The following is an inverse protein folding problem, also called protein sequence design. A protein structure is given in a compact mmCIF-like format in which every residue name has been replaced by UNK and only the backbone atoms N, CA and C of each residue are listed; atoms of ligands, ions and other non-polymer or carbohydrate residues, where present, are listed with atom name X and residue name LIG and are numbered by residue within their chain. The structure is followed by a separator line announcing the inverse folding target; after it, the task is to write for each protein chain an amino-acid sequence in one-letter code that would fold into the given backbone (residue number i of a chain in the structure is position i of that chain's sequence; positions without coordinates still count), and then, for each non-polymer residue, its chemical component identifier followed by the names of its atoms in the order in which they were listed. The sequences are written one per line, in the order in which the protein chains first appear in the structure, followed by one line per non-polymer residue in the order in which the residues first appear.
data_IF_033242512318
#
_entry.id   IF_033242512318
#
_cell.length_a   1.000
_cell.length_b   1.000
_cell.length_c   1.000
_cell.angle_alpha   90.00
_cell.angle_beta   90.00
_cell.angle_gamma   90.00
#
_symmetry.space_group_name_H-M   'P 1'
#
loop_
_entity.id
_entity.type
_entity.pdbx_description
1 polymer ?
#
# COMPACT_ATOMS: atom_id res chain seq x y z
N UNK A 1 -20.90 -21.58 6.61
CA UNK A 1 -19.34 -20.94 7.01
C UNK A 1 -19.51 -19.71 6.82
N UNK A 2 -19.56 -18.05 7.19
CA UNK A 2 -19.20 -17.31 6.49
C UNK A 2 -17.77 -17.51 6.33
N UNK A 3 -17.00 -16.82 5.12
CA UNK A 3 -15.30 -16.79 5.32
C UNK A 3 -14.91 -16.17 5.71
N UNK A 4 -14.18 -16.67 6.78
CA UNK A 4 -13.51 -15.45 7.66
C UNK A 4 -12.24 -14.33 6.88
N UNK A 5 -12.77 -13.92 6.25
CA UNK A 5 -11.95 -12.78 5.07
C UNK A 5 -12.55 -12.05 3.94
N UNK A 6 -12.64 -10.90 4.11
CA UNK A 6 -13.01 -9.76 3.18
C UNK A 6 -12.29 -9.62 2.43
N UNK A 7 -12.57 -9.62 0.78
CA UNK A 7 -12.16 -9.14 -0.43
C UNK A 7 -12.09 -7.56 -0.41
N UNK A 8 -11.14 -6.60 -0.58
CA UNK A 8 -11.29 -5.24 -0.64
C UNK A 8 -11.03 -4.57 -2.13
N UNK A 9 -11.39 -3.88 -2.17
CA UNK A 9 -11.00 -3.40 -3.49
C UNK A 9 -9.66 -2.24 -3.34
N UNK A 10 -8.77 -2.92 -4.33
CA UNK A 10 -7.30 -2.11 -4.35
C UNK A 10 -7.52 -0.81 -4.20
N UNK A 11 -8.14 0.19 -5.13
CA UNK A 11 -8.24 1.50 -5.46
C UNK A 11 -9.44 1.89 -3.79
N UNK A 12 -9.99 1.66 -3.37
CA UNK A 12 -10.59 1.34 -2.03
C UNK A 12 -9.80 1.87 -1.11
N UNK A 13 -8.51 0.93 -0.50
CA UNK A 13 -7.81 0.89 0.12
C UNK A 13 -6.82 2.19 0.03
N UNK A 14 -6.39 2.34 -1.49
CA UNK A 14 -6.15 3.79 -2.19
C UNK A 14 -6.48 5.07 -1.44
N UNK A 15 -7.81 4.95 -1.97
CA UNK A 15 -8.33 5.97 -1.87
C UNK A 15 -8.58 6.31 -0.26
N UNK A 16 -9.04 5.68 0.69
CA UNK A 16 -9.33 5.58 1.99
C UNK A 16 -7.95 5.85 2.98
N UNK A 17 -6.34 5.80 2.25
CA UNK A 17 -5.33 6.18 2.99
C UNK A 17 -4.73 7.30 2.24
N UNK A 18 -5.08 7.74 1.46
CA UNK A 18 -4.72 9.27 0.91
C UNK A 18 -5.98 10.00 1.53
N UNK A 19 -6.99 9.68 1.62
CA UNK A 19 -7.72 10.92 2.41
C UNK A 19 -7.76 10.43 3.67
N UNK A 20 -6.85 10.12 4.75
CA UNK A 20 -6.97 9.97 5.70
C UNK A 20 -8.06 9.28 6.37
N UNK A 21 -8.64 8.55 5.79
CA UNK A 21 -10.23 7.90 6.49
C UNK A 21 -10.09 6.54 6.75
N UNK A 22 -8.80 6.03 7.14
CA UNK A 22 -8.04 4.36 7.88
C UNK A 22 -8.97 4.07 8.87
N UNK A 23 -9.58 5.25 9.83
CA UNK A 23 -9.79 4.55 10.92
C UNK A 23 -11.89 4.47 11.03
N UNK A 24 -12.11 5.59 10.13
CA UNK A 24 -13.67 5.36 9.88
C UNK A 24 -14.03 3.77 8.77
N UNK A 25 -12.82 3.95 7.83
CA UNK A 25 -13.03 2.74 7.39
C UNK A 25 -12.70 1.15 8.01
N UNK A 26 -11.95 0.64 9.02
CA UNK A 26 -11.80 -0.15 10.05
C UNK A 26 -13.14 -0.06 10.48
N UNK A 27 -14.21 0.74 11.29
CA UNK A 27 -15.37 0.88 11.79
C UNK A 27 -16.34 -0.05 10.78
N UNK A 28 -16.13 0.47 9.46
CA UNK A 28 -16.70 -0.27 8.34
C UNK A 28 -16.56 -1.20 8.18
N UNK A 29 -15.27 -1.53 8.02
CA UNK A 29 -14.96 -2.83 7.79
C UNK A 29 -15.27 -3.87 8.84
N UNK A 30 -15.31 -3.85 10.16
CA UNK A 30 -15.44 -4.45 11.46
C UNK A 30 -17.25 -4.27 11.14
N UNK A 31 -18.32 -3.54 11.04
CA UNK A 31 -19.69 -3.56 10.93
C UNK A 31 -19.85 -4.23 10.12
N UNK A 32 -19.39 -4.73 8.74
CA UNK A 32 -18.90 -5.48 7.26
C UNK A 32 -18.38 -6.89 8.04
N UNK A 33 -17.73 -7.85 8.63
CA UNK A 33 -17.65 -8.71 8.99
C UNK A 33 -18.52 -9.56 9.90
N UNK A 34 -18.95 -8.05 11.40
CA UNK A 34 -19.81 -8.37 12.13
C UNK A 34 -21.54 -8.84 11.95
N UNK A 35 -21.73 -8.30 10.34
CA UNK A 35 -23.26 -8.30 10.03
C UNK A 35 -23.32 -8.96 8.54
N UNK A 36 -24.69 -8.83 8.16
CA UNK A 36 -24.92 -9.38 7.18
C UNK A 36 -25.31 -8.70 5.99
N UNK A 37 -24.81 -7.20 6.51
CA UNK A 37 -24.90 -5.74 5.92
C UNK A 37 -26.39 -4.76 6.10
N UNK A 38 -26.60 -5.99 7.20
CA UNK A 38 -27.90 -4.95 7.89
C UNK A 38 -27.22 -5.13 10.20
N UNK A 39 -27.92 -4.07 10.54
CA UNK A 39 -27.09 -4.14 12.24
C UNK A 39 -28.32 -3.43 12.58
N UNK A 40 -28.91 -3.86 13.75
CA UNK A 40 -29.86 -2.95 14.22
C UNK A 40 -29.31 -1.66 15.00
N UNK A 41 -29.89 -0.48 15.09
CA UNK A 41 -29.64 0.28 15.71
C UNK A 41 -30.04 0.54 16.89
N UNK A 42 -28.98 -0.03 18.13
CA UNK A 42 -29.44 0.48 19.57
C UNK A 42 -28.40 1.49 20.00
N UNK A 43 -28.47 2.54 20.99
CA UNK A 43 -27.43 3.28 21.29
C UNK A 43 -26.59 2.47 22.18
N UNK A 44 -26.99 0.85 22.59
CA UNK A 44 -26.08 0.36 23.66
C UNK A 44 -24.99 -0.18 22.32
N UNK A 45 -25.08 -0.36 21.16
CA UNK A 45 -24.34 -0.90 20.42
C UNK A 45 -22.68 -0.12 19.95
N UNK A 46 -22.86 1.08 20.13
CA UNK A 46 -21.45 1.94 20.07
C UNK A 46 -20.74 1.73 20.89
N UNK A 47 -21.46 1.14 22.65
CA UNK A 47 -20.28 0.67 23.28
C UNK A 47 -19.70 -0.35 22.87
N UNK A 48 -20.48 -1.44 22.91
CA UNK A 48 -19.66 -2.87 21.97
C UNK A 48 -18.75 -2.65 20.77
N UNK A 49 -19.09 -2.08 19.86
CA UNK A 49 -18.18 -1.61 19.17
C UNK A 49 -16.70 -0.68 19.64
N UNK A 50 -17.10 0.20 20.81
CA UNK A 50 -16.05 0.77 21.35
C UNK A 50 -14.93 0.21 21.66
N UNK A 51 -14.96 -0.82 22.46
CA UNK A 51 -14.50 -2.09 23.65
C UNK A 51 -14.21 -2.76 22.02
N UNK A 52 -14.90 -3.73 21.56
CA UNK A 52 -14.17 -4.57 20.00
C UNK A 52 -12.59 -3.75 19.33
N UNK A 53 -12.95 -2.39 18.87
CA UNK A 53 -12.51 -1.87 18.50
C UNK A 53 -11.38 -0.89 18.95
N UNK A 54 -10.83 -1.25 20.23
CA UNK A 54 -10.60 -0.52 20.85
C UNK A 54 -10.50 0.78 21.15
N UNK A 55 -11.32 1.42 21.08
CA UNK A 55 -11.49 3.13 20.58
C UNK A 55 -12.37 3.44 21.73
N UNK A 56 -13.05 4.62 21.99
CA UNK A 56 -13.73 5.53 22.71
C UNK A 56 -15.12 5.42 22.34
N UNK A 57 -16.17 5.33 22.86
CA UNK A 57 -17.63 5.58 22.10
C UNK A 57 -17.88 6.76 21.43
N UNK A 58 -17.42 7.49 22.44
CA UNK A 58 -17.61 9.09 21.31
C UNK A 58 -17.38 9.21 19.89
N UNK A 59 -15.63 8.61 19.85
CA UNK A 59 -15.26 7.89 18.30
C UNK A 59 -15.79 7.53 17.47
N UNK A 60 -16.30 6.10 17.92
CA UNK A 60 -17.56 5.80 16.78
C UNK A 60 -18.56 6.11 16.55
N UNK A 61 -19.44 7.15 17.51
CA UNK A 61 -20.25 8.16 17.11
C UNK A 61 -20.06 8.93 16.30
N UNK A 62 -18.77 9.41 16.05
CA UNK A 62 -18.64 10.35 15.31
C UNK A 62 -18.22 9.51 14.24
N UNK A 63 -17.08 8.44 14.22
CA UNK A 63 -17.00 7.89 12.96
C UNK A 63 -18.49 7.09 11.97
N UNK A 64 -19.40 7.12 12.99
CA UNK A 64 -20.86 6.39 12.63
C UNK A 64 -21.48 7.71 11.42
N UNK A 65 -21.75 8.59 12.66
CA UNK A 65 -21.81 9.94 11.55
C UNK A 65 -21.53 10.07 10.65
N UNK A 66 -20.11 10.38 10.28
CA UNK A 66 -19.22 10.48 9.13
C UNK A 66 -19.50 9.30 7.80
N UNK A 67 -20.09 8.42 8.59
CA UNK A 67 -20.09 7.35 7.37
C UNK A 67 -21.45 7.35 6.74
N UNK A 68 -22.78 7.63 7.83
CA UNK A 68 -23.70 8.26 7.84
C UNK A 68 -24.24 9.24 6.13
N UNK A 69 -23.14 10.52 6.80
CA UNK A 69 -23.14 11.45 5.89
C UNK A 69 -22.64 11.33 4.48
N UNK A 70 -21.60 10.37 4.23
CA UNK A 70 -21.21 10.00 3.04
C UNK A 70 -21.58 8.33 2.48
N UNK A 71 -22.57 8.47 2.97
CA UNK A 71 -23.82 7.62 2.87
C UNK A 71 -22.81 6.47 2.19
N UNK A 72 -21.88 5.48 3.30
CA UNK A 72 -20.60 4.09 3.30
C UNK A 72 -22.07 3.57 3.98
N UNK A 73 -22.92 3.92 5.22
CA UNK A 73 -24.05 3.23 5.76
C UNK A 73 -25.13 4.13 5.63
N UNK A 74 -26.28 3.50 5.49
CA UNK A 74 -27.63 4.26 5.57
C UNK A 74 -28.55 3.61 6.34
N UNK A 75 -29.30 4.57 6.39
CA UNK A 75 -29.96 4.61 8.56
C UNK A 75 -31.85 4.16 7.49
N UNK A 76 -32.36 3.09 7.99
CA UNK A 76 -33.74 2.64 7.91
C UNK A 76 -34.63 2.89 8.72
N UNK A 77 -34.75 4.37 9.13
CA UNK A 77 -35.44 4.65 10.32
C UNK A 77 -36.73 3.78 10.83
N UNK A 78 -37.70 3.15 9.85
CA UNK A 78 -38.44 2.35 9.96
C UNK A 78 -38.72 1.11 10.43
N UNK A 79 -37.67 0.17 9.82
CA UNK A 79 -36.53 -0.50 11.10
C UNK A 79 -35.89 -0.67 11.89
N UNK A 80 -35.17 0.80 11.73
CA UNK A 80 -34.57 0.89 13.36
C UNK A 80 -33.41 0.39 12.42
N UNK A 81 -32.75 0.22 11.52
CA UNK A 81 -31.18 -0.34 11.23
C UNK A 81 -30.54 0.29 10.45
N UNK A 82 -29.21 -0.04 10.62
CA UNK A 82 -28.42 0.86 9.89
C UNK A 82 -28.18 -0.43 8.42
N UNK A 83 -28.24 -0.19 7.67
CA UNK A 83 -27.39 -0.77 6.30
C UNK A 83 -26.06 -0.54 5.75
N UNK A 84 -24.93 -1.30 5.27
CA UNK A 84 -24.24 -1.12 5.20
C UNK A 84 -23.98 -1.33 4.02
N UNK A 85 -23.28 -0.40 3.02
CA UNK A 85 -23.57 -0.43 1.62
C UNK A 85 -22.53 -1.35 1.30
N UNK A 86 -22.53 -2.11 -0.12
CA UNK A 86 -21.91 -2.96 -1.14
C UNK A 86 -20.57 -2.18 -1.31
N UNK A 87 -19.11 -3.14 -1.28
CA UNK A 87 -18.00 -2.72 -2.08
C UNK A 87 -18.13 -1.87 -3.37
N UNK A 88 -18.99 -3.00 -4.36
CA UNK A 88 -19.41 -2.21 -5.69
C UNK A 88 -20.18 -0.89 -5.71
N UNK A 89 -21.41 -0.66 -4.45
CA UNK A 89 -22.01 0.57 -4.57
C UNK A 89 -21.22 1.75 -3.90
N UNK A 90 -20.50 0.79 -3.54
CA UNK A 90 -19.58 2.36 -2.57
C UNK A 90 -18.36 2.82 -3.72
N UNK A 91 -17.96 2.09 -4.47
CA UNK A 91 -16.40 2.01 -5.54
C UNK A 91 -17.42 3.17 -6.63
N UNK A 92 -18.46 2.53 -6.91
CA UNK A 92 -19.44 3.43 -8.31
C UNK A 92 -19.57 4.75 -7.54
N UNK A 93 -20.01 4.85 -6.73
CA UNK A 93 -20.37 6.37 -5.65
C UNK A 93 -19.17 6.93 -5.80
N UNK A 94 -17.97 6.63 -5.28
CA UNK A 94 -17.03 7.40 -5.55
C UNK A 94 -15.77 7.63 -6.63
N UNK A 95 -16.82 6.79 -7.63
CA UNK A 95 -16.24 7.36 -8.98
C UNK A 95 -14.74 5.94 -9.05
N UNK A 96 -14.42 5.03 -8.37
CA UNK A 96 -13.33 3.91 -8.32
C UNK A 96 -13.41 2.93 -9.36
N UNK A 97 -12.96 3.05 -10.26
CA UNK A 97 -12.79 2.02 -11.09
C UNK A 97 -11.91 0.98 -10.65
N UNK A 98 -12.16 -0.65 -9.87
CA UNK A 98 -11.30 -1.47 -9.95
C UNK A 98 -11.59 -2.41 -10.66
N UNK A 99 -10.42 -3.42 -10.51
CA UNK A 99 -10.20 -5.08 -11.14
C UNK A 99 -9.46 -5.78 -10.18
N UNK A 100 -9.08 -4.99 -9.46
CA UNK A 100 -8.36 -5.66 -8.48
C UNK A 100 -8.96 -6.05 -6.97
N UNK A 101 -8.51 -6.75 -6.23
CA UNK A 101 -9.17 -6.80 -4.45
C UNK A 101 -7.81 -7.61 -3.73
N UNK A 102 -7.74 -6.91 -2.55
CA UNK A 102 -6.93 -7.40 -1.71
C UNK A 102 -7.30 -8.43 -0.71
N UNK A 103 -6.77 -9.69 -0.33
CA UNK A 103 -7.80 -10.63 0.63
C UNK A 103 -7.40 -9.89 2.23
N UNK A 104 -7.95 -9.80 3.07
CA UNK A 104 -7.65 -9.37 4.03
C UNK A 104 -8.55 -10.27 5.32
N UNK A 105 -7.86 -10.57 6.06
CA UNK A 105 -7.66 -12.02 6.79
C UNK A 105 -7.77 -11.82 8.56
N UNK A 106 -7.50 -10.68 8.70
CA UNK A 106 -7.42 -10.23 9.80
C UNK A 106 -8.63 -9.82 10.70
N UNK A 107 -8.51 -10.10 12.10
CA UNK A 107 -9.50 -9.90 12.94
C UNK A 107 -9.27 -8.47 13.91
N UNK A 108 -7.74 -8.21 13.83
CA UNK A 108 -7.38 -7.14 14.55
C UNK A 108 -7.08 -5.65 13.57
N UNK A 109 -7.92 -4.61 13.48
CA UNK A 109 -7.76 -3.47 13.40
C UNK A 109 -6.53 -2.52 13.23
N UNK A 110 -6.00 -2.98 14.16
CA UNK A 110 -5.21 -2.33 14.69
C UNK A 110 -4.27 -2.30 13.69
N UNK A 111 -4.09 -2.64 13.10
CA UNK A 111 -2.76 -3.45 11.56
C UNK A 111 -3.14 -2.63 10.64
N UNK A 112 -4.45 -2.49 9.99
CA UNK A 112 -5.43 -1.76 8.96
C UNK A 112 -4.41 -0.73 7.94
N UNK A 113 -3.88 0.18 8.63
CA UNK A 113 -3.29 1.03 8.07
C UNK A 113 -2.13 0.30 7.31
N UNK A 114 -1.31 -0.46 7.84
CA UNK A 114 -0.03 -0.86 7.32
C UNK A 114 -0.33 -1.93 6.22
N UNK A 115 -1.69 -2.71 6.22
CA UNK A 115 -1.98 -3.98 5.53
C UNK A 115 -2.37 -2.92 4.22
N UNK A 116 -3.05 -1.41 4.37
CA UNK A 116 -3.73 -0.44 3.18
C UNK A 116 -2.07 -0.36 2.43
N UNK A 117 -1.65 -0.07 3.57
CA UNK A 117 0.01 0.68 2.82
C UNK A 117 0.86 -0.91 2.15
N UNK A 118 0.90 -1.78 2.01
CA UNK A 118 1.00 -3.22 1.58
C UNK A 118 0.32 -2.92 0.30
N UNK A 119 -0.74 -3.02 0.44
CA UNK A 119 -1.64 -3.06 -0.83
C UNK A 119 -1.54 -2.44 -1.74
N UNK A 120 -1.26 -0.89 -1.57
CA UNK A 120 -1.35 -0.31 -2.70
C UNK A 120 0.22 -0.38 -3.23
N UNK A 121 1.22 -0.61 -2.44
CA UNK A 121 2.58 -0.67 -3.14
C UNK A 121 2.36 -1.85 -3.98
N UNK A 122 1.69 -2.91 -3.72
CA UNK A 122 1.89 -4.15 -3.68
C UNK A 122 1.34 -4.62 -5.78
N UNK A 123 -0.01 -3.64 -5.83
CA UNK A 123 -1.17 -3.13 -6.64
C UNK A 123 0.11 -2.50 -7.17
N UNK A 124 0.72 -1.32 -7.76
CA UNK A 124 2.03 -0.48 -8.51
C UNK A 124 2.61 -1.59 -8.65
N UNK A 125 3.36 -2.58 -7.99
CA UNK A 125 4.34 -3.13 -7.81
C UNK A 125 3.89 -4.13 -9.31
N UNK A 126 2.83 -4.82 -9.15
CA UNK A 126 2.73 -5.90 -10.08
C UNK A 126 2.07 -4.81 -11.18
N UNK A 127 1.89 -3.57 -11.57
CA UNK A 127 1.39 -2.88 -12.47
C UNK A 127 2.48 -2.46 -13.22
N UNK A 128 4.16 -2.21 -12.18
CA UNK A 128 4.91 -1.46 -12.74
C UNK A 128 5.55 -2.69 -13.81
N UNK A 129 5.47 -4.21 -13.13
CA UNK A 129 5.62 -5.74 -13.93
C UNK A 129 5.57 -5.68 -15.08
N UNK A 130 4.00 -5.76 -15.05
CA UNK A 130 3.36 -5.85 -16.67
C UNK A 130 3.69 -5.13 -17.55
N UNK A 131 3.61 -3.26 -16.78
CA UNK A 131 4.39 -2.91 -18.11
C UNK A 131 5.72 -2.85 -18.56
N UNK A 132 6.75 -3.26 -17.91
CA UNK A 132 8.15 -3.82 -18.28
C UNK A 132 7.95 -5.04 -18.97
N UNK A 133 7.17 -6.15 -18.35
CA UNK A 133 6.85 -7.01 -19.40
C UNK A 133 6.31 -7.12 -20.54
N UNK A 134 5.24 -5.77 -21.17
CA UNK A 134 4.83 -5.64 -21.87
C UNK A 134 5.69 -4.69 -23.19
N UNK A 135 6.57 -4.06 -22.62
CA UNK A 135 7.75 -3.13 -23.02
C UNK A 135 8.77 -4.86 -24.14
N UNK A 136 8.65 -5.68 -23.82
CA UNK A 136 9.03 -6.83 -24.18
C UNK A 136 9.31 -6.95 -25.56
N UNK A 137 8.15 -6.10 -26.43
CA UNK A 137 8.39 -6.29 -27.96
C UNK A 137 9.46 -5.25 -27.98
N UNK A 138 9.93 -4.00 -27.12
CA UNK A 138 10.86 -3.15 -27.82
C UNK A 138 12.06 -4.02 -27.48
N UNK A 139 12.01 -4.95 -26.00
CA UNK A 139 13.26 -5.77 -25.66
C UNK A 139 13.70 -6.46 -26.78
N UNK A 140 12.97 -7.06 -27.75
CA UNK A 140 13.18 -8.02 -29.19
C UNK A 140 14.18 -6.73 -29.99
N UNK A 141 13.90 -5.56 -29.91
CA UNK A 141 15.14 -4.78 -30.66
C UNK A 141 16.34 -4.94 -30.15
N UNK A 142 16.33 -5.25 -29.18
CA UNK A 142 18.18 -5.12 -28.23
C UNK A 142 18.40 -4.27 -27.08
N UNK A 143 17.99 -3.23 -27.30
CA UNK A 143 18.15 -1.80 -26.44
C UNK A 143 18.35 -2.41 -25.12
N UNK A 144 17.63 -3.22 -23.81
CA UNK A 144 18.00 -3.57 -22.87
C UNK A 144 17.15 -4.58 -22.07
N UNK A 145 18.15 -5.52 -21.90
CA UNK A 145 18.23 -6.73 -21.00
C UNK A 145 18.07 -6.43 -19.52
N UNK A 146 16.74 -6.44 -19.16
CA UNK A 146 16.81 -6.18 -17.39
C UNK A 146 16.95 -8.04 -17.16
N UNK A 147 18.30 -8.28 -16.86
CA UNK A 147 18.46 -9.85 -16.35
C UNK A 147 17.51 -10.34 -14.78
N UNK A 148 16.42 -10.75 -15.43
CA UNK A 148 15.90 -10.59 -14.15
C UNK A 148 16.50 -12.31 -13.31
N UNK A 149 17.91 -12.69 -13.14
CA UNK A 149 18.61 -13.45 -12.36
C UNK A 149 19.20 -12.36 -11.29
N UNK A 150 19.60 -11.32 -11.45
CA UNK A 150 19.91 -10.46 -10.45
C UNK A 150 18.73 -10.11 -9.39
N UNK A 151 17.97 -10.96 -9.36
CA UNK A 151 17.19 -10.59 -7.88
C UNK A 151 16.23 -11.97 -7.42
N UNK A 152 16.66 -11.85 -5.83
CA UNK A 152 16.61 -13.12 -5.27
C UNK A 152 15.00 -13.41 -5.44
N UNK A 153 14.74 -14.56 -5.56
CA UNK A 153 13.10 -15.31 -5.94
C UNK A 153 11.83 -14.42 -5.18
N UNK A 154 11.14 -14.00 -5.77
CA UNK A 154 10.05 -13.14 -5.50
C UNK A 154 10.07 -11.67 -5.31
N UNK A 155 11.30 -11.37 -5.34
CA UNK A 155 11.94 -9.99 -5.22
C UNK A 155 11.86 -9.08 -6.59
N UNK A 156 11.38 -7.85 -6.46
CA UNK A 156 11.19 -6.76 -7.32
C UNK A 156 11.91 -5.30 -6.98
N UNK A 157 12.38 -4.68 -7.84
CA UNK A 157 12.60 -3.68 -7.89
C UNK A 157 11.96 -2.38 -7.69
N UNK A 158 11.87 -1.84 -7.29
CA UNK A 158 10.42 -0.51 -6.90
C UNK A 158 10.83 0.50 -6.23
N UNK A 159 11.48 1.97 -6.56
CA UNK A 159 11.86 2.88 -6.73
C UNK A 159 10.95 3.92 -5.54
N UNK A 160 11.04 4.55 -4.49
CA UNK A 160 10.58 5.45 -3.78
C UNK A 160 9.88 6.07 -4.68
N UNK A 161 10.84 7.04 -5.80
CA UNK A 161 9.67 7.52 -6.38
C UNK A 161 8.72 7.41 -7.44
N UNK A 162 8.75 5.88 -8.03
CA UNK A 162 7.39 5.56 -8.40
C UNK A 162 6.66 5.12 -8.20
N UNK A 163 6.86 4.77 -6.30
CA UNK A 163 5.39 5.14 -5.53
C UNK A 163 4.67 6.36 -5.26
N UNK A 164 5.44 7.46 -5.41
CA UNK A 164 5.27 8.66 -4.97
C UNK A 164 4.85 9.47 -6.31
N UNK A 165 4.90 9.32 -7.46
CA UNK A 165 4.50 9.71 -8.78
C UNK A 165 3.61 8.60 -8.68
N UNK A 166 2.94 7.24 -8.56
CA UNK A 166 1.86 6.96 -8.82
C UNK A 166 0.81 7.44 -8.09
N UNK A 167 1.03 7.37 -6.95
CA UNK A 167 0.06 7.76 -5.61
C UNK A 167 0.35 9.28 -5.53
N UNK A 168 0.99 9.93 -6.46
CA UNK A 168 0.86 11.60 -6.07
C UNK A 168 1.27 12.68 -4.70
N UNK A 169 1.97 11.67 -4.12
CA UNK A 169 2.48 12.01 -2.65
C UNK A 169 4.01 12.20 -2.61
N UNK A 170 4.21 13.30 -1.68
CA UNK A 170 5.78 12.78 -1.48
C UNK A 170 6.32 12.15 -1.32
N UNK A 171 8.12 11.88 -1.50
CA UNK A 171 8.80 10.95 -1.72
C UNK A 171 8.82 10.62 0.12
N UNK A 172 8.94 11.32 0.80
CA UNK A 172 8.78 11.09 2.42
C UNK A 172 7.94 10.25 2.48
N UNK A 173 6.51 10.90 2.25
CA UNK A 173 5.05 9.94 2.84
C UNK A 173 5.00 8.52 2.16
N UNK A 174 5.73 8.14 0.43
CA UNK A 174 6.04 7.05 0.02
C UNK A 174 6.87 6.12 0.86
N UNK A 175 7.79 6.65 1.50
CA UNK A 175 9.05 5.89 2.19
C UNK A 175 8.10 5.69 3.61
N UNK A 176 7.45 6.77 3.99
CA UNK A 176 7.07 6.18 5.64
C UNK A 176 5.99 4.82 5.36
N UNK A 177 5.35 4.73 4.07
CA UNK A 177 3.98 3.73 3.59
C UNK A 177 4.74 2.43 3.61
N UNK A 178 5.57 2.49 2.90
CA UNK A 178 7.18 1.44 2.88
C UNK A 178 7.17 0.88 4.42
N UNK A 179 7.47 1.82 5.01
CA UNK A 179 8.29 1.30 6.00
C UNK A 179 7.41 0.65 7.26
N UNK A 180 6.41 0.92 7.27
CA UNK A 180 4.83 0.84 7.66
C UNK A 180 4.39 -0.80 7.39
N UNK A 181 4.32 -0.74 5.97
CA UNK A 181 3.95 -2.01 5.57
C UNK A 181 5.35 -3.07 5.90
N UNK A 182 6.56 -2.50 5.91
CA UNK A 182 7.83 -3.72 6.14
C UNK A 182 7.35 -3.81 7.52
N UNK A 183 7.35 -3.04 8.71
CA UNK A 183 7.06 -3.29 10.23
C UNK A 183 6.41 -4.46 10.69
N UNK A 184 5.09 -4.16 9.71
CA UNK A 184 4.42 -5.52 10.04
C UNK A 184 4.21 -6.81 9.45
N UNK A 185 5.29 -7.12 8.52
CA UNK A 185 5.63 -8.00 7.85
C UNK A 185 4.70 -8.25 6.96
N UNK A 186 3.75 -7.21 6.16
CA UNK A 186 3.40 -7.39 4.75
C UNK A 186 3.93 -7.25 3.48
N UNK A 187 5.25 -6.62 3.59
CA UNK A 187 6.06 -6.93 2.99
C UNK A 187 7.99 -7.27 3.34
N UNK A 188 8.28 -7.90 2.59
CA UNK A 188 9.88 -7.65 2.79
C UNK A 188 10.62 -6.89 1.84
N UNK A 189 11.14 -6.20 2.65
CA UNK A 189 12.27 -5.34 2.03
C UNK A 189 13.82 -5.52 2.03
N UNK A 190 14.79 -5.61 0.91
CA UNK A 190 15.75 -5.57 1.27
C UNK A 190 16.36 -4.30 0.52
N UNK A 191 17.43 -3.53 1.43
CA UNK A 191 18.43 -2.56 0.73
C UNK A 191 19.29 -3.12 -0.62
N UNK A 192 19.60 -2.34 -1.09
CA UNK A 192 21.07 -2.67 -2.34
C UNK A 192 21.82 -1.12 -1.85
N UNK A 193 22.40 -1.33 -1.68
CA UNK A 193 24.09 -0.60 -1.53
C UNK A 193 25.13 -1.16 -1.86
N UNK A 194 25.78 -0.81 -2.56
CA UNK A 194 26.98 -1.36 -3.70
C UNK A 194 27.98 -0.12 -3.37
N UNK A 195 28.97 -0.85 -3.02
CA UNK A 195 30.51 0.08 -2.97
C UNK A 195 30.67 0.18 -4.46
N UNK A 196 31.26 1.54 -4.77
CA UNK A 196 31.63 1.96 -6.06
C UNK A 196 33.16 1.48 -6.50
N UNK A 197 33.43 1.15 -7.79
CA UNK A 197 34.40 0.82 -8.25
C UNK A 197 34.93 1.09 -9.43
N UNK A 198 36.08 1.66 -9.52
CA UNK A 198 36.97 2.11 -11.15
C UNK A 198 37.13 1.15 -11.91
N UNK A 199 36.60 1.31 -13.11
CA UNK A 199 37.17 0.29 -13.92
C UNK A 199 38.39 -0.59 -14.11
N UNK A 200 39.26 -0.21 -12.87
CA UNK A 200 40.43 -1.51 -12.38
C UNK A 200 39.84 -2.29 -11.71
N UNK A 201 38.65 -1.91 -10.56
CA UNK A 201 37.49 -2.74 -9.88
C UNK A 201 38.49 -1.98 -8.52
N UNK A 202 39.02 -0.93 -8.38
CA UNK A 202 39.77 -0.36 -6.96
C UNK A 202 38.27 0.41 -6.36
N UNK A 203 38.44 0.35 -5.03
CA UNK A 203 37.31 0.45 -4.52
C UNK A 203 37.53 2.45 -4.56
N UNK A 204 36.53 3.56 -4.60
CA UNK A 204 36.27 4.51 -4.68
C UNK A 204 36.35 5.61 -3.15
N UNK A 205 37.54 6.21 -3.04
CA UNK A 205 37.54 6.67 -1.44
C UNK A 205 36.50 7.88 -1.57
N UNK A 206 35.98 8.22 0.09
CA UNK A 206 34.86 9.07 0.33
C UNK A 206 35.24 10.73 -0.08
N UNK A 207 36.61 10.42 -0.59
CA UNK A 207 37.05 11.89 -0.77
C UNK A 207 36.79 12.35 -2.14
N UNK A 208 36.88 12.02 -3.16
CA UNK A 208 36.38 11.79 -4.58
C UNK A 208 35.16 11.72 -4.74
N UNK A 209 33.80 11.88 -3.45
CA UNK A 209 32.13 12.33 -3.74
C UNK A 209 31.91 13.45 -4.99
N UNK A 210 32.40 14.43 -4.92
CA UNK A 210 32.37 15.68 -5.54
C UNK A 210 32.75 15.52 -7.12
N UNK A 211 33.82 14.98 -7.20
CA UNK A 211 34.00 14.67 -8.56
C UNK A 211 33.18 13.41 -9.08
N UNK A 212 33.09 12.52 -8.54
CA UNK A 212 31.82 11.27 -9.45
C UNK A 212 30.52 12.31 -9.02
N UNK A 213 30.11 13.08 -8.28
CA UNK A 213 28.87 13.30 -8.65
C UNK A 213 28.44 14.40 -9.67
N UNK A 214 29.66 15.43 -9.59
CA UNK A 214 29.65 16.44 -11.05
C UNK A 214 29.66 15.38 -12.24
N UNK A 215 30.46 14.25 -12.36
CA UNK A 215 31.00 13.59 -13.64
C UNK A 215 29.82 13.01 -14.06
N UNK A 216 28.35 12.41 -12.98
CA UNK A 216 27.26 11.81 -12.93
C UNK A 216 25.83 12.21 -12.72
N UNK A 217 25.54 12.98 -13.26
CA UNK A 217 24.63 13.92 -12.43
C UNK A 217 23.14 13.09 -12.34
N UNK A 218 23.10 11.87 -13.36
CA UNK A 218 22.31 10.96 -13.66
C UNK A 218 22.10 10.20 -11.99
N UNK A 219 22.97 9.58 -11.44
CA UNK A 219 23.09 8.69 -10.48
C UNK A 219 23.63 9.74 -8.98
N UNK A 220 24.06 10.82 -9.03
CA UNK A 220 24.88 11.80 -7.97
C UNK A 220 24.05 11.69 -6.71
N UNK A 221 22.09 12.05 -7.24
CA UNK A 221 21.67 12.25 -6.02
C UNK A 221 21.55 10.63 -4.77
N UNK A 222 21.95 9.92 -5.43
CA UNK A 222 22.14 8.49 -4.84
C UNK A 222 23.30 7.63 -4.38
N UNK A 223 24.59 8.92 -4.35
CA UNK A 223 25.45 8.78 -4.00
C UNK A 223 25.87 8.84 -2.79
N UNK A 224 26.24 7.97 -1.72
CA UNK A 224 26.35 7.87 -0.09
C UNK A 224 27.76 7.80 0.41
N UNK A 225 28.31 8.60 1.73
CA UNK A 225 29.89 8.64 2.36
C UNK A 225 29.38 7.53 3.06
N UNK A 226 30.07 6.41 2.64
CA UNK A 226 30.49 5.29 3.71
C UNK A 226 31.83 5.41 4.17
N UNK A 227 32.26 4.93 5.46
CA UNK A 227 32.96 5.11 6.59
C UNK A 227 34.65 5.13 5.44
N UNK A 228 34.76 4.43 4.57
CA UNK A 228 36.08 4.49 4.02
C UNK A 228 35.42 4.99 2.35
N UNK A 229 34.51 4.17 1.84
CA UNK A 229 34.80 4.22 0.39
C UNK A 229 33.15 4.80 0.18
N UNK A 230 32.79 5.48 -1.11
CA UNK A 230 31.40 5.82 -1.62
C UNK A 230 31.29 4.49 -1.64
N UNK A 231 29.29 4.83 -1.92
CA UNK A 231 28.34 3.77 -1.55
C UNK A 231 27.27 4.48 -2.74
N UNK A 232 26.34 3.29 -3.61
CA UNK A 232 25.66 4.02 -4.77
C UNK A 232 24.54 2.82 -3.90
N UNK A 233 23.28 4.16 -3.61
CA UNK A 233 22.43 3.56 -3.12
C UNK A 233 21.66 2.95 -4.80
N UNK A 234 20.98 2.02 -4.62
CA UNK A 234 20.34 1.28 -5.26
C UNK A 234 18.71 1.53 -4.92
N UNK A 235 17.74 1.32 -5.91
CA UNK A 235 16.06 0.93 -5.51
C UNK A 235 16.30 0.02 -4.98
N UNK A 236 15.32 0.37 -3.38
CA UNK A 236 14.72 -0.94 -2.67
C UNK A 236 14.01 -2.25 -3.80
N UNK A 237 14.46 -3.49 -3.21
CA UNK A 237 13.88 -4.68 -3.61
C UNK A 237 12.59 -4.95 -2.77
N UNK A 238 11.58 -5.43 -3.22
CA UNK A 238 10.96 -5.52 -2.40
C UNK A 238 9.87 -7.04 -3.21
N UNK A 239 9.59 -7.73 -1.57
CA UNK A 239 8.84 -9.24 -2.17
C UNK A 239 7.25 -8.62 -1.15
N UNK A 240 6.52 -9.30 -1.70
CA UNK A 240 4.96 -9.14 -1.55
C UNK A 240 4.48 -10.53 -0.33
N UNK A 241 3.97 -10.21 0.77
CA UNK A 241 2.83 -11.10 1.11
C UNK A 241 1.91 -11.21 1.43
N UNK A 242 1.32 -9.98 0.91
CA UNK A 242 -0.06 -10.05 0.90
C UNK A 242 -0.80 -10.48 -0.99
N UNK A 243 -1.94 -11.15 -0.77
CA UNK A 243 -2.39 -11.89 -1.66
C UNK A 243 -3.44 -10.55 -2.33
N UNK A 244 -3.06 -10.77 -3.32
CA UNK A 244 -4.37 -9.68 -4.45
C UNK A 244 -4.95 -10.77 -5.24
N UNK A 245 -6.12 -10.78 -5.67
CA UNK A 245 -6.69 -11.63 -6.69
C UNK A 245 -7.65 -10.28 -7.49
N UNK A 246 -8.15 -10.81 -8.69
CA UNK A 246 -9.01 -10.32 -9.47
C UNK A 246 -10.19 -10.21 -8.86
N UNK A 247 -10.60 -8.92 -9.26
CA UNK A 247 -12.23 -8.15 -8.16
C UNK A 247 -13.17 -8.02 -9.48
N UNK A 248 -14.02 -8.64 -9.72
CA UNK A 248 -14.86 -7.82 -10.56
C UNK A 248 -15.62 -6.51 -9.75
N UNK A 249 -16.46 -5.48 -10.27
CA UNK A 249 -17.19 -4.98 -9.23
C UNK A 249 -18.42 -5.37 -9.88
#
# INVERSE_FOLDING_TARGET
MKPLYTTIPVQLCEYVLLKGKVNHFALYLYLKHNSNGYIDFDSSQYKYWAVDLNKSERWVRDAVKWLIKNKWITVNSKRNVLNLISYKKLCRKLRIHTTSGAIYEQEDFSDLRGFLCAVVIIYHLRKKRWMERKGWSVFKMGYAKTNHLLFPKGFHSMPISYIAKCLKISQSTANKFKKTAESLGYIEVKRRVTTLTDNKGNKLSKDLLHIVREANPEFGGRLRVGKKYLKLVESDIIKPEVKLKRKRL
#
